data_IF_446774298494
#
_entry.id   IF_446774298494
#
_cell.length_a   1.000
_cell.length_b   1.000
_cell.length_c   1.000
_cell.angle_alpha   90.00
_cell.angle_beta   90.00
_cell.angle_gamma   90.00
#
_symmetry.space_group_name_H-M   'P 1'
#
loop_
_entity.id
_entity.type
_entity.pdbx_description
1 polymer ?
#
# COMPACT_ATOMS: atom_id res chain seq x y z
N UNK A 1 -20.68 -8.14 -13.26
CA UNK A 1 -19.36 -8.75 -12.21
C UNK A 1 -18.64 -7.26 -11.51
N UNK A 2 -18.84 -7.38 -10.27
CA UNK A 2 -18.35 -6.43 -9.55
C UNK A 2 -16.73 -6.08 -9.96
N UNK A 3 -16.52 -5.10 -10.30
CA UNK A 3 -15.12 -4.35 -10.90
C UNK A 3 -14.44 -3.97 -9.49
N UNK A 4 -13.26 -3.91 -9.16
CA UNK A 4 -12.41 -3.53 -8.10
C UNK A 4 -12.73 -1.95 -8.58
N UNK A 5 -12.66 -0.47 -8.52
CA UNK A 5 -11.95 0.68 -8.22
C UNK A 5 -10.33 0.66 -8.83
N UNK A 6 -10.32 1.53 -8.97
CA UNK A 6 -9.07 1.79 -9.70
C UNK A 6 -7.59 2.15 -8.48
N UNK A 7 -8.33 2.60 -7.29
CA UNK A 7 -7.64 3.06 -6.42
C UNK A 7 -7.57 2.31 -5.53
N UNK A 8 -8.37 1.19 -5.17
CA UNK A 8 -8.58 0.21 -4.34
C UNK A 8 -7.52 -0.49 -4.94
N UNK A 9 -7.89 -0.84 -6.15
CA UNK A 9 -6.28 -1.88 -6.67
C UNK A 9 -5.14 -1.22 -6.56
N UNK A 10 -4.90 0.15 -7.08
CA UNK A 10 -3.65 0.77 -6.45
C UNK A 10 -3.44 0.68 -4.98
N UNK A 11 -4.12 1.14 -4.52
CA UNK A 11 -3.82 0.99 -2.38
C UNK A 11 -3.44 -0.39 -2.06
N UNK A 12 -4.31 -1.73 -2.48
CA UNK A 12 -3.62 -3.10 -2.22
C UNK A 12 -2.27 -3.22 -3.23
N UNK A 13 -2.38 -2.76 -4.19
CA UNK A 13 -1.07 -3.05 -4.76
C UNK A 13 0.30 -1.99 -4.00
N UNK A 14 -0.11 -1.24 -3.44
CA UNK A 14 0.92 -0.37 -2.41
C UNK A 14 1.31 -1.09 -1.29
N UNK A 15 0.35 -1.47 -0.63
CA UNK A 15 0.23 -1.64 0.80
C UNK A 15 1.14 -3.44 0.53
N UNK A 16 1.10 -4.09 -0.45
CA UNK A 16 1.46 -5.30 -1.01
C UNK A 16 3.04 -5.20 -0.88
N UNK A 17 3.24 -4.43 -1.93
CA UNK A 17 4.87 -3.54 -2.02
C UNK A 17 5.56 -3.21 -0.45
N UNK A 18 4.84 -2.54 0.25
CA UNK A 18 5.29 -2.56 1.12
C UNK A 18 5.53 -3.62 1.80
N UNK A 19 4.70 -5.01 2.06
CA UNK A 19 4.62 -5.72 2.66
C UNK A 19 5.54 -6.67 2.33
N UNK A 20 6.02 -7.01 0.95
CA UNK A 20 6.56 -8.25 0.49
C UNK A 20 7.78 -8.20 -0.10
N UNK A 21 7.93 -6.76 -0.52
CA UNK A 21 8.70 -6.58 -1.40
C UNK A 21 9.48 -6.80 -3.00
N UNK A 22 8.11 -7.54 -3.33
CA UNK A 22 8.31 -8.82 -4.30
C UNK A 22 8.29 -7.76 -5.52
N UNK A 23 9.44 -8.05 -6.73
CA UNK A 23 9.86 -7.67 -7.74
C UNK A 23 8.70 -7.05 -8.88
N UNK A 24 7.47 -7.86 -8.83
CA UNK A 24 6.13 -8.09 -9.52
C UNK A 24 5.36 -6.82 -9.03
N UNK A 25 4.98 -6.84 -7.61
CA UNK A 25 4.51 -6.01 -6.83
C UNK A 25 5.31 -4.36 -6.93
N UNK A 26 6.29 -4.26 -7.12
CA UNK A 26 7.38 -2.98 -7.32
C UNK A 26 6.89 -2.60 -8.94
N UNK A 27 6.97 -3.80 -9.90
CA UNK A 27 6.46 -3.30 -11.21
C UNK A 27 4.77 -2.78 -11.61
N UNK A 28 4.36 -3.52 -10.73
CA UNK A 28 2.56 -3.26 -11.02
C UNK A 28 2.17 -1.82 -10.32
N UNK A 29 3.12 -1.77 -9.24
CA UNK A 29 2.71 -0.22 -8.68
C UNK A 29 4.01 0.88 -9.21
N UNK A 30 4.40 0.82 -9.82
CA UNK A 30 5.19 1.59 -10.91
C UNK A 30 3.96 1.86 -12.09
N UNK A 31 3.44 0.66 -12.54
CA UNK A 31 2.86 0.91 -13.91
C UNK A 31 1.17 1.72 -13.26
N UNK A 32 1.10 1.48 -12.18
CA UNK A 32 -0.46 2.20 -11.79
C UNK A 32 -0.20 3.15 -11.47
N UNK A 33 0.58 3.98 -10.61
CA UNK A 33 1.31 4.82 -10.23
C UNK A 33 1.09 5.71 -11.73
N UNK A 34 1.70 5.58 -12.82
CA UNK A 34 2.30 6.71 -13.60
C UNK A 34 1.35 6.94 -14.77
N UNK A 35 -0.15 6.11 -14.37
CA UNK A 35 -1.64 6.53 -14.63
C UNK A 35 -1.69 7.96 -14.83
N UNK A 36 -2.45 8.80 -15.55
CA UNK A 36 -3.16 9.97 -15.32
C UNK A 36 -4.16 10.14 -14.62
N UNK A 37 -5.05 8.85 -14.85
CA UNK A 37 -6.45 8.93 -14.10
C UNK A 37 -6.97 8.79 -13.06
N UNK A 38 -5.78 8.18 -12.43
CA UNK A 38 -5.68 8.36 -10.76
C UNK A 38 -6.13 9.76 -9.78
N UNK A 39 -6.90 9.58 -9.33
CA UNK A 39 -7.64 10.90 -8.50
C UNK A 39 -6.48 10.60 -7.13
N UNK A 40 -5.61 11.81 -6.51
CA UNK A 40 -4.64 11.47 -5.90
C UNK A 40 -5.34 11.37 -4.26
N UNK A 41 -6.23 12.12 -4.25
CA UNK A 41 -7.48 11.96 -2.64
C UNK A 41 -7.60 10.67 -2.31
N UNK A 42 -8.13 9.98 -3.63
CA UNK A 42 -8.81 8.35 -3.55
C UNK A 42 -7.70 8.18 -3.26
N UNK A 43 -6.65 7.48 -4.29
CA UNK A 43 -5.39 7.07 -4.29
C UNK A 43 -5.14 6.93 -2.47
N UNK A 44 -4.58 8.33 -2.14
CA UNK A 44 -4.22 8.12 -0.51
C UNK A 44 -5.12 7.34 0.50
N UNK A 45 -6.40 7.81 0.32
CA UNK A 45 -7.31 7.09 1.10
C UNK A 45 -7.49 5.71 0.70
N UNK A 46 -7.07 5.17 -0.15
CA UNK A 46 -7.36 3.46 -0.39
C UNK A 46 -5.61 3.33 0.04
N UNK A 47 -4.31 4.07 -0.30
CA UNK A 47 -3.36 3.49 0.59
C UNK A 47 -3.38 3.72 1.86
N UNK A 48 -3.63 4.57 2.64
CA UNK A 48 -3.94 4.35 4.43
C UNK A 48 -4.91 3.06 4.89
N UNK A 49 -5.98 3.16 4.20
CA UNK A 49 -7.24 1.99 4.70
C UNK A 49 -6.27 0.69 4.25
N UNK A 50 -5.97 0.18 3.19
CA UNK A 50 -5.46 -0.65 2.70
C UNK A 50 -3.87 -1.14 3.94
N UNK A 51 -2.90 -0.18 4.09
CA UNK A 51 -2.10 -0.46 4.84
C UNK A 51 -2.00 -0.16 6.23
N UNK A 52 -3.40 0.44 6.67
CA UNK A 52 -3.88 0.77 7.87
C UNK A 52 -4.09 -1.14 8.50
N UNK A 53 -4.72 -1.77 7.56
CA UNK A 53 -5.01 -3.28 7.59
C UNK A 53 -4.00 -4.18 7.64
N UNK A 54 -2.63 -3.77 7.12
CA UNK A 54 -1.47 -4.59 7.26
C UNK A 54 -1.00 -5.00 8.50
N UNK A 55 0.06 -6.07 8.64
CA UNK A 55 0.82 -6.40 9.73
C UNK A 55 1.88 -5.18 10.16
N UNK A 56 2.56 -4.75 9.59
CA UNK A 56 3.43 -3.72 9.15
C UNK A 56 3.22 -2.34 10.07
N UNK A 57 3.39 -1.54 10.68
CA UNK A 57 3.23 -0.79 11.32
C UNK A 57 3.18 0.44 10.21
N UNK A 58 2.14 0.62 9.43
CA UNK A 58 1.90 2.05 8.72
C UNK A 58 2.37 3.37 9.02
N UNK A 59 2.86 3.98 9.93
CA UNK A 59 3.38 4.85 10.26
C UNK A 59 4.82 4.65 10.16
N UNK A 60 5.47 4.07 10.00
CA UNK A 60 7.17 3.50 9.47
C UNK A 60 7.29 3.58 8.10
N UNK A 61 6.30 3.53 7.11
CA UNK A 61 6.97 3.14 5.47
C UNK A 61 7.10 4.65 4.95
N UNK A 62 8.48 4.15 4.09
CA UNK A 62 9.14 5.54 3.57
C UNK A 62 9.51 4.55 2.14
N UNK A 63 9.80 5.89 1.08
CA UNK A 63 10.13 5.06 -0.04
C UNK A 63 11.43 4.50 0.27
N UNK A 64 12.02 4.93 1.21
CA UNK A 64 13.40 4.09 1.04
C UNK A 64 13.30 2.47 1.51
N UNK A 65 12.03 1.92 1.78
CA UNK A 65 11.47 0.72 1.98
C UNK A 65 11.33 0.22 1.14
N UNK A 66 11.33 0.67 0.14
CA UNK A 66 11.05 -0.05 -1.99
C UNK A 66 12.58 -0.15 -1.96
N UNK A 67 12.74 -1.69 -2.48
CA UNK A 67 13.97 -2.19 -2.79
C UNK A 67 13.93 -3.61 -3.56
N UNK A 68 14.36 -4.27 -4.68
CA UNK A 68 14.56 -5.40 -5.01
C UNK A 68 16.07 -5.83 -5.39
N UNK A 69 15.88 -7.25 -5.39
CA UNK A 69 17.59 -7.71 -5.66
C UNK A 69 17.37 -8.22 -7.11
N UNK A 70 18.28 -8.10 -7.66
CA UNK A 70 18.57 -8.42 -9.28
C UNK A 70 18.13 -9.47 -9.51
N UNK A 71 18.50 -10.53 -8.89
CA UNK A 71 18.27 -12.26 -8.97
C UNK A 71 16.77 -12.17 -8.96
N UNK A 72 15.98 -11.82 -8.29
CA UNK A 72 14.36 -11.79 -8.22
C UNK A 72 13.83 -10.68 -9.31
N UNK A 73 14.06 -9.95 -9.85
CA UNK A 73 14.08 -9.43 -11.04
C UNK A 73 14.17 -10.42 -12.57
N UNK A 74 15.34 -10.99 -12.24
CA UNK A 74 15.96 -11.87 -13.58
C UNK A 74 15.14 -13.48 -13.50
N UNK A 75 14.42 -13.97 -12.03
CA UNK A 75 14.16 -15.69 -11.89
C UNK A 75 12.69 -15.15 -12.18
N UNK A 76 12.07 -14.14 -11.46
CA UNK A 76 10.38 -13.82 -11.31
C UNK A 76 9.85 -13.01 -11.74
N UNK A 77 10.34 -12.22 -12.19
CA UNK A 77 9.86 -10.84 -12.98
C UNK A 77 9.67 -10.77 -14.37
N UNK A 78 10.84 -11.29 -14.92
CA UNK A 78 11.58 -10.95 -16.35
C UNK A 78 10.44 -12.21 -17.26
N UNK A 79 10.53 -13.40 -16.83
CA UNK A 79 9.98 -14.33 -17.46
C UNK A 79 8.37 -14.35 -17.46
N UNK A 80 8.10 -13.37 -16.21
CA UNK A 80 6.30 -13.11 -16.53
C UNK A 80 5.79 -11.96 -17.60
N UNK A 81 6.65 -11.18 -17.65
CA UNK A 81 6.72 -9.79 -18.94
C UNK A 81 6.23 -10.50 -20.16
N UNK A 82 5.32 -9.83 -21.28
CA UNK A 82 5.71 -10.04 -22.51
C UNK A 82 6.60 -9.20 -23.19
N UNK A 83 7.56 -10.07 -23.59
CA UNK A 83 8.86 -8.98 -24.18
C UNK A 83 8.44 -9.43 -25.81
N UNK A 84 8.26 -8.06 -26.35
CA UNK A 84 8.16 -7.78 -27.48
C UNK A 84 9.69 -7.22 -27.55
N UNK A 85 10.57 -7.75 -28.37
CA UNK A 85 11.97 -8.09 -28.65
C UNK A 85 12.83 -6.43 -28.61
N UNK A 86 12.22 -5.35 -28.23
CA UNK A 86 12.35 -4.52 -28.21
C UNK A 86 12.69 -3.87 -26.90
N UNK A 87 11.67 -4.35 -25.68
CA UNK A 87 11.84 -4.17 -24.14
C UNK A 87 12.90 -4.70 -23.64
N UNK A 88 13.33 -5.91 -23.57
CA UNK A 88 14.24 -6.54 -22.71
C UNK A 88 15.65 -6.12 -22.36
N UNK A 89 15.32 -5.56 -21.05
CA UNK A 89 16.55 -5.11 -20.60
C UNK A 89 17.95 -5.34 -20.77
N UNK A 90 18.98 -4.88 -21.29
CA UNK A 90 20.68 -5.62 -21.78
C UNK A 90 21.09 -5.57 -20.35
N UNK A 91 20.48 -4.46 -19.46
CA UNK A 91 21.11 -5.01 -17.99
C UNK A 91 20.11 -4.82 -16.74
N UNK A 92 20.15 -5.91 -16.35
CA UNK A 92 18.76 -6.02 -14.94
C UNK A 92 19.14 -5.49 -14.20
N UNK A 93 20.11 -5.11 -13.73
CA UNK A 93 20.58 -4.76 -12.47
C UNK A 93 19.86 -3.19 -12.54
N UNK A 94 20.75 -2.58 -13.71
CA UNK A 94 20.54 -0.78 -13.70
C UNK A 94 18.81 -0.85 -14.14
N UNK A 95 18.35 -1.82 -15.17
CA UNK A 95 17.15 -1.63 -14.93
C UNK A 95 16.01 -1.89 -13.50
N UNK A 96 16.30 -2.35 -12.67
CA UNK A 96 16.06 -2.58 -11.28
C UNK A 96 16.20 -1.53 -10.81
N UNK A 97 17.57 -0.66 -10.57
CA UNK A 97 17.90 0.53 -9.71
C UNK A 97 16.97 2.00 -10.54
N UNK A 98 16.92 1.77 -11.43
CA UNK A 98 15.73 2.54 -12.63
C UNK A 98 14.21 2.48 -11.90
N UNK A 99 13.59 1.08 -11.65
CA UNK A 99 12.17 0.83 -11.10
C UNK A 99 12.30 1.40 -9.84
N UNK A 100 13.42 0.81 -8.84
CA UNK A 100 13.27 1.78 -7.78
C UNK A 100 13.21 2.91 -7.49
N UNK A 101 14.24 3.63 -8.36
CA UNK A 101 13.84 4.85 -8.00
C UNK A 101 12.80 6.13 -8.70
N UNK A 102 12.49 5.34 -9.79
CA UNK A 102 11.31 6.02 -10.31
C UNK A 102 9.95 5.33 -9.18
N UNK A 103 10.05 4.63 -8.78
CA UNK A 103 9.07 4.20 -7.89
C UNK A 103 8.94 4.88 -6.35
N UNK A 104 10.06 5.13 -5.97
CA UNK A 104 10.33 6.25 -4.84
C UNK A 104 9.51 7.54 -5.12
N UNK A 105 10.28 7.97 -6.23
CA UNK A 105 9.61 9.49 -6.78
C UNK A 105 7.66 9.56 -7.01
N UNK A 106 7.23 8.36 -7.47
CA UNK A 106 6.16 8.09 -7.46
C UNK A 106 5.34 8.16 -6.31
N UNK A 107 5.92 7.68 -5.40
CA UNK A 107 5.24 7.34 -3.93
C UNK A 107 4.64 9.11 -3.15
N UNK A 108 5.12 9.99 -4.12
CA UNK A 108 5.21 11.40 -3.46
C UNK A 108 3.72 11.39 -3.75
N UNK A 109 3.09 10.78 -4.68
CA UNK A 109 1.61 11.05 -4.58
C UNK A 109 0.90 10.50 -3.01
N UNK A 110 1.65 9.53 -2.58
CA UNK A 110 1.01 8.55 -1.69
C UNK A 110 1.79 9.30 0.21
N UNK A 111 3.28 9.46 -0.10
CA UNK A 111 3.95 9.65 0.98
C UNK A 111 4.32 11.67 0.94
N UNK A 112 4.64 11.85 2.20
CA UNK A 112 4.50 11.14 3.50
C UNK A 112 3.08 11.02 4.17
N UNK A 113 2.99 10.50 4.88
CA UNK A 113 1.48 10.46 5.62
C UNK A 113 0.98 11.67 6.55
N UNK A 114 0.06 12.37 6.03
CA UNK A 114 -0.42 13.40 6.84
C UNK A 114 -0.57 13.36 8.32
N UNK A 115 -0.99 13.96 9.32
CA UNK A 115 -1.27 13.96 10.96
C UNK A 115 -2.08 13.17 11.04
N UNK A 116 -3.66 13.72 10.20
CA UNK A 116 -5.05 12.83 10.31
C UNK A 116 -4.26 11.48 10.02
N UNK A 117 -3.70 11.49 9.17
CA UNK A 117 -3.75 9.45 8.58
C UNK A 117 -2.65 9.03 9.47
N UNK A 118 -1.63 9.54 10.15
CA UNK A 118 -1.00 9.07 10.87
C UNK A 118 -1.58 8.61 12.37
N UNK A 119 -2.49 9.87 12.55
CA UNK A 119 -3.66 9.87 13.83
C UNK A 119 -4.21 8.69 13.54
N UNK A 120 -4.76 8.29 12.61
CA UNK A 120 -6.18 7.06 11.87
C UNK A 120 -4.92 5.83 12.42
N UNK A 121 -3.58 5.81 12.02
CA UNK A 121 -2.94 4.41 12.14
C UNK A 121 -2.79 4.11 13.16
N UNK A 122 -2.49 5.19 14.08
CA UNK A 122 -2.20 5.47 15.83
C UNK A 122 -2.84 4.70 16.41
N UNK A 123 -4.69 5.45 16.34
CA UNK A 123 -6.03 5.12 17.21
C UNK A 123 -6.12 3.75 16.58
N UNK A 124 -5.92 3.17 15.35
CA UNK A 124 -6.61 1.59 14.70
C UNK A 124 -5.05 0.75 15.26
N UNK A 125 -4.10 0.84 15.23
CA UNK A 125 -3.48 0.00 16.36
C UNK A 125 -3.26 0.01 17.59
N UNK A 126 -3.11 0.80 18.07
CA UNK A 126 -3.17 1.31 19.66
C UNK A 126 -4.51 0.25 20.45
N UNK A 127 -5.48 1.15 19.64
CA UNK A 127 -6.92 1.17 20.42
C UNK A 127 -8.00 -0.08 19.45
N UNK A 128 -7.50 -0.04 18.41
CA UNK A 128 -8.54 -1.06 17.49
C UNK A 128 -9.69 0.10 17.16
N UNK A 129 -9.43 1.24 17.18
CA UNK A 129 -10.67 2.39 16.72
C UNK A 129 -10.27 2.70 15.23
N UNK A 130 -11.65 2.37 14.36
CA UNK A 130 -11.74 3.09 13.52
C UNK A 130 -11.84 4.18 13.07
N UNK A 131 -10.94 5.16 13.06
CA UNK A 131 -11.33 6.70 13.50
C UNK A 131 -11.84 7.08 11.96
N UNK A 132 -12.98 6.96 11.40
CA UNK A 132 -12.71 6.95 9.59
C UNK A 132 -12.90 8.76 9.17
N UNK A 133 -13.74 9.45 10.15
CA UNK A 133 -13.44 10.86 10.07
C UNK A 133 -12.64 11.06 10.34
N UNK A 134 -11.26 10.92 10.45
CA UNK A 134 -9.99 11.35 9.99
C UNK A 134 -9.42 11.39 8.87
N UNK A 135 -10.22 10.24 7.86
CA UNK A 135 -9.86 10.41 6.65
C UNK A 135 -10.48 10.89 5.17
N UNK A 136 -11.87 11.48 5.91
CA UNK A 136 -12.55 11.72 5.04
C UNK A 136 -14.00 12.20 5.93
N UNK A 137 -14.69 13.55 4.86
CA UNK A 137 -15.80 14.40 5.45
C UNK A 137 -16.87 13.74 4.64
N UNK A 138 -16.88 12.45 4.17
CA UNK A 138 -18.22 11.75 3.06
C UNK A 138 -18.58 10.57 4.20
N UNK A 139 -19.70 10.86 4.70
CA UNK A 139 -20.71 10.07 5.33
C UNK A 139 -20.40 8.65 4.84
N UNK A 140 -21.05 8.42 4.03
CA UNK A 140 -20.70 7.25 2.93
C UNK A 140 -19.49 6.47 2.77
N UNK A 141 -18.86 7.18 2.80
CA UNK A 141 -17.06 6.35 2.57
C UNK A 141 -16.70 6.20 4.02
N UNK A 142 -17.15 7.26 5.16
CA UNK A 142 -16.67 6.80 6.74
C UNK A 142 -17.54 5.22 7.13
N UNK A 143 -18.73 5.37 6.88
CA UNK A 143 -19.75 4.36 6.79
C UNK A 143 -18.77 2.55 6.30
N UNK A 144 -18.17 2.92 4.79
CA UNK A 144 -17.52 1.87 4.57
C UNK A 144 -15.74 1.56 5.03
N UNK A 145 -15.81 2.86 5.33
CA UNK A 145 -14.22 2.30 5.75
C UNK A 145 -14.49 1.66 7.28
N UNK A 146 -15.15 2.21 8.14
CA UNK A 146 -15.85 1.20 9.37
C UNK A 146 -16.13 0.03 9.39
N UNK A 147 -16.75 -0.40 8.37
CA UNK A 147 -16.96 -1.75 7.85
C UNK A 147 -16.25 -2.46 6.88
N UNK A 148 -14.81 -1.79 6.83
CA UNK A 148 -14.16 -2.52 5.89
C UNK A 148 -13.39 -3.94 6.48
N UNK A 149 -13.56 -5.20 5.77
CA UNK A 149 -13.41 -6.48 7.06
C UNK A 149 -12.22 -6.59 7.33
N UNK A 150 -11.17 -6.07 6.65
CA UNK A 150 -9.34 -6.36 7.16
C UNK A 150 -9.68 -5.77 8.11
N UNK A 151 -9.60 -4.13 7.94
CA UNK A 151 -10.07 -3.40 9.41
C UNK A 151 -11.03 -3.82 10.63
N UNK A 152 -11.74 -4.37 10.10
CA UNK A 152 -12.68 -4.77 11.47
C UNK A 152 -12.10 -6.20 11.85
N UNK A 153 -11.61 -6.93 11.37
CA UNK A 153 -10.48 -8.18 11.79
C UNK A 153 -9.08 -7.42 12.58
N UNK A 154 -8.63 -6.21 12.13
CA UNK A 154 -7.41 -5.92 12.76
C UNK A 154 -7.91 -5.23 13.98
N UNK A 155 -8.73 -4.55 13.56
CA UNK A 155 -9.36 -4.02 14.85
C UNK A 155 -10.12 -4.89 16.61
N UNK A 156 -10.59 -5.88 16.17
CA UNK A 156 -10.90 -6.80 16.81
C UNK A 156 -9.82 -7.65 17.61
N UNK A 157 -8.42 -8.12 16.94
CA UNK A 157 -7.54 -8.78 17.13
C UNK A 157 -6.84 -7.32 18.30
N UNK A 158 -6.42 -6.16 17.79
CA UNK A 158 -6.15 -5.09 18.82
C UNK A 158 -6.45 -5.14 20.33
N UNK A 159 -8.67 -4.82 20.36
CA UNK A 159 -8.84 -4.94 21.22
C UNK A 159 -8.88 -6.09 22.15
N UNK A 160 -9.07 -7.60 21.71
CA UNK A 160 -8.86 -8.93 22.41
C UNK A 160 -7.17 -8.89 22.93
N UNK A 161 -5.85 -8.35 22.52
CA UNK A 161 -4.68 -8.49 23.04
C UNK A 161 -4.85 -7.51 23.87
N UNK A 162 -5.66 -6.45 24.09
CA UNK A 162 -5.49 -5.36 25.06
C UNK A 162 -6.01 -6.58 26.25
N UNK A 163 -7.74 -6.24 25.94
CA UNK A 163 -8.00 -7.40 27.22
C UNK A 163 -7.36 -8.08 27.79
N UNK A 164 -6.81 -9.22 27.14
CA UNK A 164 -5.52 -9.99 27.74
C UNK A 164 -4.56 -9.57 28.26
N UNK A 165 -4.01 -8.29 28.02
CA UNK A 165 -2.68 -7.66 28.83
C UNK A 165 -3.04 -6.92 30.22
N UNK A 166 -5.14 -6.59 29.88
CA UNK A 166 -5.25 -6.06 31.26
C UNK A 166 -5.74 -7.21 32.23
N UNK A 167 -5.94 -8.08 32.04
CA UNK A 167 -6.32 -9.38 33.06
C UNK A 167 -4.64 -10.05 33.50
N UNK A 168 -3.86 -9.77 33.14
CA UNK A 168 -2.54 -10.53 33.27
C UNK A 168 -1.35 -9.72 34.68
#
# INVERSE_FOLDING_TARGET
VPVLDLHELAGGKLAALFSRTASRDLFDTCKLLRRDDLDRIKLRLAFVVYGGANRRDWQTVSPDDVRVAPVELQSQLLPTLRTTTEESPTNVAAWGEQLVSECRDLLEKVLPLTAEEQEFIARLNDRGDIASELLTSDPTMQATIREHPALCWKALNVRQYREAQEEA
#
